data_IF_950537823542
#
_entry.id   IF_950537823542
#
_cell.length_a   1.000
_cell.length_b   1.000
_cell.length_c   1.000
_cell.angle_alpha   90.00
_cell.angle_beta   90.00
_cell.angle_gamma   90.00
#
_symmetry.space_group_name_H-M   'P 1'
#
loop_
_entity.id
_entity.type
_entity.pdbx_description
1 polymer ?
#
# COMPACT_ATOMS: atom_id res chain seq x y z
N UNK A 1 14.15 -2.17 -29.61
CA UNK A 1 14.22 -2.12 -28.14
C UNK A 1 12.85 -2.27 -27.70
N UNK A 2 12.57 -3.21 -26.77
CA UNK A 2 11.33 -3.30 -26.01
C UNK A 2 11.63 -3.65 -24.51
N UNK A 3 11.82 -3.35 -23.99
CA UNK A 3 11.93 -4.08 -22.53
C UNK A 3 11.06 -3.32 -21.66
N UNK A 4 9.88 -2.95 -21.91
CA UNK A 4 8.90 -2.92 -21.11
C UNK A 4 8.82 -4.04 -19.74
N UNK A 5 9.45 -4.07 -19.00
CA UNK A 5 9.26 -4.25 -17.36
C UNK A 5 8.42 -3.14 -16.60
N UNK A 6 7.32 -3.31 -17.28
CA UNK A 6 6.34 -2.26 -16.34
C UNK A 6 5.94 -2.89 -15.19
N UNK A 7 5.63 -2.43 -14.31
CA UNK A 7 5.13 -2.61 -13.21
C UNK A 7 3.91 -3.00 -13.81
N UNK A 8 3.02 -3.78 -12.81
CA UNK A 8 1.75 -3.87 -13.01
C UNK A 8 0.69 -3.04 -13.08
N UNK A 9 -0.08 -3.15 -14.33
CA UNK A 9 -1.39 -2.44 -14.30
C UNK A 9 -1.59 -1.76 -12.54
N UNK A 10 -2.21 -2.91 -11.71
CA UNK A 10 -2.22 -2.79 -10.56
C UNK A 10 -1.57 -1.86 -9.44
N UNK A 11 -0.36 -2.41 -9.47
CA UNK A 11 1.01 -1.65 -8.78
C UNK A 11 0.47 -0.20 -9.34
N UNK A 12 0.65 0.26 -10.71
CA UNK A 12 0.36 1.36 -10.89
C UNK A 12 -0.46 2.21 -10.31
N UNK A 13 -1.85 1.73 -10.08
CA UNK A 13 -3.35 2.15 -9.58
C UNK A 13 -3.16 2.56 -8.19
N UNK A 14 -2.30 1.26 -7.58
CA UNK A 14 -2.13 1.37 -5.64
C UNK A 14 -1.85 2.13 -5.96
N UNK A 15 -0.20 2.76 -6.43
CA UNK A 15 0.71 3.49 -5.65
C UNK A 15 -0.19 4.93 -6.15
N UNK A 16 -1.03 5.06 -7.12
CA UNK A 16 -1.38 6.50 -7.70
C UNK A 16 -2.63 6.49 -6.23
N UNK A 17 -3.63 5.77 -5.74
CA UNK A 17 -4.16 5.75 -4.99
C UNK A 17 -3.47 6.36 -3.56
N UNK A 18 -2.79 5.47 -3.07
CA UNK A 18 -1.85 5.70 -1.71
C UNK A 18 -1.26 7.65 -2.09
N UNK A 19 -0.85 7.68 -2.62
CA UNK A 19 -0.41 8.63 -2.68
C UNK A 19 -1.02 10.24 -2.35
N UNK A 20 -2.76 10.01 -3.23
CA UNK A 20 -3.56 11.23 -2.82
C UNK A 20 -4.06 10.69 -1.31
N UNK A 21 -3.43 10.04 -0.35
CA UNK A 21 -3.94 9.75 0.85
C UNK A 21 -2.57 10.55 1.93
N UNK A 22 -1.80 10.12 1.94
CA UNK A 22 -0.23 10.98 2.45
C UNK A 22 -0.45 12.39 2.37
N UNK A 23 0.48 12.33 3.65
CA UNK A 23 0.37 14.18 3.93
C UNK A 23 1.85 14.78 3.34
N UNK A 24 2.81 14.00 2.57
CA UNK A 24 3.78 13.90 1.77
C UNK A 24 3.78 13.39 1.03
N UNK A 25 3.11 13.34 -0.23
CA UNK A 25 3.34 12.53 -1.40
C UNK A 25 4.80 12.31 -1.63
N UNK A 26 5.15 13.57 -2.20
CA UNK A 26 6.51 13.15 -2.95
C UNK A 26 7.82 12.90 -2.32
N UNK A 27 7.50 12.65 -1.13
CA UNK A 27 8.32 11.38 0.09
C UNK A 27 8.54 10.35 0.13
N UNK A 28 6.98 9.77 -0.61
CA UNK A 28 6.61 8.17 -0.21
C UNK A 28 7.43 7.25 -0.82
N UNK A 29 7.75 6.41 -0.56
CA UNK A 29 8.97 5.53 -0.73
C UNK A 29 7.84 3.75 -0.81
N UNK A 30 7.74 3.34 -1.72
CA UNK A 30 7.28 2.13 -1.83
C UNK A 30 8.32 0.93 -1.88
N UNK A 31 7.89 -0.38 -1.36
CA UNK A 31 8.62 -1.38 -1.51
C UNK A 31 7.24 -2.75 -1.05
N UNK A 32 7.93 -3.89 -1.81
CA UNK A 32 7.00 -5.47 -1.55
C UNK A 32 5.71 -5.23 -2.09
N UNK A 33 5.46 -4.66 -3.76
CA UNK A 33 4.64 -4.18 -3.87
C UNK A 33 3.70 -5.08 -4.86
N UNK A 34 2.81 -5.76 -5.05
CA UNK A 34 2.36 -7.20 -5.39
C UNK A 34 0.77 -6.79 -5.50
N UNK A 35 0.63 -5.70 -7.22
CA UNK A 35 -0.93 -5.67 -7.50
C UNK A 35 -1.21 -4.78 -7.05
N UNK A 36 -2.40 -4.71 -5.88
CA UNK A 36 -2.93 -3.64 -5.14
C UNK A 36 -2.58 -3.89 -3.89
N UNK A 37 -1.41 -4.49 -3.60
CA UNK A 37 -0.74 -4.22 -1.82
C UNK A 37 0.52 -4.22 -1.77
N UNK A 38 0.65 -3.84 -1.11
CA UNK A 38 2.27 -3.05 -0.64
C UNK A 38 2.80 -2.62 0.99
N UNK A 39 3.70 -2.02 0.37
CA UNK A 39 4.34 -0.74 2.04
C UNK A 39 4.05 0.19 1.88
N UNK A 40 4.77 0.90 2.22
CA UNK A 40 4.61 2.96 2.01
C UNK A 40 5.28 3.30 3.37
N UNK A 41 6.09 3.86 2.85
CA UNK A 41 6.86 5.04 4.05
C UNK A 41 6.39 6.64 3.23
N UNK A 42 6.34 7.47 4.10
CA UNK A 42 6.24 9.09 3.82
C UNK A 42 6.73 9.39 5.50
N UNK A 43 6.83 10.69 5.14
CA UNK A 43 6.93 11.55 6.13
C UNK A 43 5.87 12.00 6.28
N UNK A 44 5.33 12.30 7.75
CA UNK A 44 4.29 12.68 8.51
C UNK A 44 4.26 14.37 8.65
N UNK A 45 3.80 14.80 9.21
CA UNK A 45 3.38 16.46 9.31
C UNK A 45 4.90 16.88 9.99
N UNK A 46 5.26 16.41 10.84
CA UNK A 46 6.63 16.73 11.63
C UNK A 46 8.07 16.84 11.10
N UNK A 47 7.68 16.14 9.60
CA UNK A 47 8.74 16.09 8.38
C UNK A 47 9.97 14.75 8.71
N UNK A 48 9.13 13.66 10.03
CA UNK A 48 10.16 12.23 9.88
C UNK A 48 8.89 11.24 9.36
N UNK A 49 9.90 10.11 9.06
CA UNK A 49 9.64 8.78 8.45
C UNK A 49 9.36 8.03 9.52
N UNK A 50 7.81 7.17 9.28
CA UNK A 50 7.76 6.65 10.79
C UNK A 50 8.04 5.30 10.47
N UNK A 51 8.63 4.62 9.65
CA UNK A 51 8.47 3.09 8.73
C UNK A 51 7.70 3.26 7.91
N UNK A 52 7.56 1.81 7.39
CA UNK A 52 6.99 0.78 6.17
C UNK A 52 5.95 0.55 6.68
N UNK A 53 4.93 1.20 6.39
CA UNK A 53 3.31 0.47 6.75
C UNK A 53 2.48 0.34 5.19
N UNK A 54 1.99 -1.39 5.84
CA UNK A 54 0.85 -2.08 4.66
C UNK A 54 -0.06 -1.15 4.60
N UNK A 55 -0.25 -1.28 3.02
CA UNK A 55 -1.44 -0.66 2.58
C UNK A 55 -2.58 -1.93 1.47
N UNK A 56 -3.66 -2.07 1.48
CA UNK A 56 -4.18 -2.43 0.72
C UNK A 56 -5.56 -1.40 -0.44
N UNK A 57 -5.01 -1.63 -1.62
CA UNK A 57 -6.18 -0.95 -2.45
C UNK A 57 -7.14 -1.84 -3.13
N UNK A 58 -8.45 -1.65 -3.11
CA UNK A 58 -9.64 -2.30 -3.24
C UNK A 58 -10.70 -1.47 -3.62
N UNK A 59 -11.06 -1.57 -5.01
CA UNK A 59 -11.88 -0.65 -4.99
C UNK A 59 -12.22 0.84 -5.32
N UNK A 60 -11.21 1.47 -5.89
CA UNK A 60 -10.86 2.55 -5.94
C UNK A 60 -10.72 3.19 -4.29
N UNK A 61 -10.67 2.46 -3.23
CA UNK A 61 -10.08 2.44 -1.80
C UNK A 61 -9.45 2.33 -1.57
N UNK A 62 -8.51 2.94 -0.24
CA UNK A 62 -7.48 2.78 0.01
C UNK A 62 -7.58 2.08 1.53
N UNK A 63 -6.86 1.45 2.19
CA UNK A 63 -6.99 0.75 3.30
C UNK A 63 -5.73 0.91 4.38
N UNK A 64 -4.83 1.36 5.24
CA UNK A 64 -3.75 1.57 5.67
C UNK A 64 -3.76 1.06 6.97
N UNK A 65 -2.56 0.45 7.38
CA UNK A 65 -2.47 -0.47 8.66
C UNK A 65 -2.64 0.68 10.16
N UNK A 66 -2.06 1.83 9.55
CA UNK A 66 -2.22 3.13 10.74
C UNK A 66 -3.18 3.59 10.37
N UNK A 67 -4.35 3.36 9.36
CA UNK A 67 -5.41 4.87 9.53
C UNK A 67 -6.13 4.65 10.80
N UNK A 68 -6.72 5.87 11.15
CA UNK A 68 -7.74 5.95 12.47
C UNK A 68 -8.89 5.33 12.41
N UNK A 69 -9.25 4.36 13.42
CA UNK A 69 -10.09 3.54 13.27
C UNK A 69 -10.61 2.28 12.66
N UNK A 70 -8.51 1.95 12.30
CA UNK A 70 -8.63 0.16 12.15
C UNK A 70 -7.79 -0.58 13.04
N UNK A 71 -8.64 -1.12 12.99
CA UNK A 71 -7.98 -1.79 14.32
C UNK A 71 -6.88 -3.22 13.73
N UNK A 72 -5.94 -3.73 14.38
CA UNK A 72 -4.73 -4.26 13.58
C UNK A 72 -5.53 -6.15 13.24
N UNK A 73 -6.39 -6.12 14.06
CA UNK A 73 -6.51 -7.82 13.47
C UNK A 73 -7.44 -7.31 12.84
N UNK A 74 -8.46 -6.33 12.44
CA UNK A 74 -9.35 -5.80 10.99
C UNK A 74 -8.54 -5.84 10.09
N UNK A 75 -7.25 -5.42 9.97
CA UNK A 75 -6.14 -5.09 8.73
C UNK A 75 -5.69 -6.38 8.64
N UNK A 76 -5.13 -7.44 9.50
CA UNK A 76 -4.87 -8.35 9.25
C UNK A 76 -5.62 -9.03 8.39
N UNK A 77 -6.67 -9.25 9.06
CA UNK A 77 -7.99 -10.41 8.29
C UNK A 77 -7.66 -9.86 6.67
N UNK A 78 -7.77 -8.30 6.60
CA UNK A 78 -8.28 -8.05 4.96
C UNK A 78 -6.78 -8.02 3.88
N UNK A 79 -5.77 -7.89 4.92
CA UNK A 79 -4.67 -8.71 4.17
C UNK A 79 -4.91 -9.99 4.02
N UNK A 80 -4.53 -10.71 4.69
CA UNK A 80 -4.56 -12.35 4.59
C UNK A 80 -5.52 -12.24 3.09
N UNK A 81 -7.00 -11.88 3.15
CA UNK A 81 -7.64 -12.18 2.12
C UNK A 81 -7.54 -11.87 1.21
N UNK A 82 -6.65 -10.45 0.79
CA UNK A 82 -6.33 -10.07 -0.75
C UNK A 82 -4.97 -9.73 -1.21
N UNK A 83 -4.08 -10.07 0.00
CA UNK A 83 -2.63 -9.48 -0.39
C UNK A 83 -1.69 -10.79 0.08
N UNK A 84 -2.19 -11.81 0.35
CA UNK A 84 -1.54 -13.21 0.76
C UNK A 84 -1.86 -14.25 -0.86
N UNK A 85 -1.68 -15.02 -1.55
CA UNK A 85 -1.83 -15.47 -2.20
C UNK A 85 -2.10 -16.65 -1.48
N UNK A 86 -3.42 -17.13 -1.11
CA UNK A 86 -4.41 -18.27 -0.25
C UNK A 86 -3.57 -19.33 -0.04
N UNK A 87 -2.48 -19.60 1.12
CA UNK A 87 -2.49 -20.95 1.38
C UNK A 87 -3.71 -21.61 1.85
N UNK A 88 -4.42 -21.98 1.02
CA UNK A 88 -5.28 -23.41 1.18
C UNK A 88 -4.34 -24.45 0.54
N UNK A 89 -4.11 -24.63 1.73
CA UNK A 89 -3.67 -26.27 2.17
C UNK A 89 -4.66 -26.88 2.79
#
# INVERSE_FOLDING_TARGET
MVGINGCSKGEKESKEAILSTLKDPDSAQFQNIKGYCGEVNSKNSYGGYVGFKRYVSIDGGVLMEDSEGVEPETFAIIWEAHCTPNNYL
#
